data_IF_154119322655
#
_entry.id   IF_154119322655
#
_cell.length_a   1.000
_cell.length_b   1.000
_cell.length_c   1.000
_cell.angle_alpha   90.00
_cell.angle_beta   90.00
_cell.angle_gamma   90.00
#
_symmetry.space_group_name_H-M   'P 1'
#
loop_
_entity.id
_entity.type
_entity.pdbx_description
1 polymer ?
#
# COMPACT_ATOMS: atom_id res chain seq x y z
N UNK A 1 -28.13 2.46 -52.09
CA UNK A 1 -27.92 1.92 -50.99
C UNK A 1 -26.20 1.93 -50.82
N UNK A 2 -25.70 2.59 -49.67
CA UNK A 2 -24.18 1.99 -49.56
C UNK A 2 -23.70 0.98 -49.35
N UNK A 3 -22.43 0.99 -50.06
CA UNK A 3 -22.03 -0.37 -50.42
C UNK A 3 -20.55 -0.36 -49.09
N UNK A 4 -20.69 0.22 -48.24
CA UNK A 4 -19.92 0.78 -47.11
C UNK A 4 -20.23 1.03 -45.77
N UNK A 5 -20.18 -0.16 -44.86
CA UNK A 5 -20.66 0.34 -43.49
C UNK A 5 -19.87 1.33 -42.80
N UNK A 6 -20.12 1.63 -41.88
CA UNK A 6 -19.82 3.06 -40.70
C UNK A 6 -18.61 2.74 -40.31
N UNK A 7 -17.36 3.30 -40.59
CA UNK A 7 -16.33 2.71 -39.86
C UNK A 7 -16.15 2.58 -38.38
N UNK A 8 -15.69 1.95 -37.91
CA UNK A 8 -16.32 1.63 -36.18
C UNK A 8 -16.88 0.94 -36.00
N UNK A 9 -17.72 -0.08 -37.11
CA UNK A 9 -18.94 -0.88 -36.88
C UNK A 9 -18.13 -1.99 -36.29
N UNK A 10 -18.79 -2.88 -35.68
CA UNK A 10 -17.79 -4.20 -35.31
C UNK A 10 -18.17 -5.05 -36.31
N UNK A 11 -16.94 -5.90 -36.68
CA UNK A 11 -16.94 -7.12 -38.17
C UNK A 11 -16.86 -8.42 -36.99
N UNK A 12 -15.84 -8.75 -35.95
CA UNK A 12 -15.20 -9.74 -35.70
C UNK A 12 -15.93 -10.11 -34.37
N UNK A 13 -16.15 -11.12 -34.04
CA UNK A 13 -17.09 -11.49 -32.60
C UNK A 13 -15.70 -11.64 -31.57
N UNK A 14 -14.69 -11.88 -31.61
CA UNK A 14 -13.68 -12.49 -31.21
C UNK A 14 -12.62 -12.04 -30.37
N UNK A 15 -11.79 -10.97 -31.54
CA UNK A 15 -10.43 -10.51 -32.07
C UNK A 15 -10.76 -8.46 -31.99
N UNK A 16 -11.54 -8.40 -31.49
CA UNK A 16 -12.04 -6.68 -31.21
C UNK A 16 -12.09 -6.22 -32.40
N UNK A 17 -12.67 -6.62 -33.40
CA UNK A 17 -12.15 -6.08 -34.94
C UNK A 17 -13.29 -5.31 -35.55
N UNK A 18 -12.58 -3.66 -36.02
CA UNK A 18 -13.58 -2.67 -36.71
C UNK A 18 -13.32 -2.61 -38.31
N UNK A 19 -14.36 -2.45 -38.51
CA UNK A 19 -14.81 -1.85 -39.77
C UNK A 19 -13.74 -0.14 -39.99
N UNK A 20 -12.81 -0.12 -41.35
CA UNK A 20 -12.40 0.85 -41.79
C UNK A 20 -12.12 0.85 -43.00
N UNK A 21 -13.01 1.92 -43.96
CA UNK A 21 -12.69 2.09 -45.13
C UNK A 21 -13.59 0.54 -46.26
N UNK A 22 -14.35 -0.20 -45.05
CA UNK A 22 -14.64 -1.16 -45.62
C UNK A 22 -14.09 -2.85 -45.21
N UNK A 23 -13.12 -2.41 -44.63
CA UNK A 23 -11.95 -3.35 -44.31
C UNK A 23 -11.96 -3.70 -42.97
N UNK A 24 -12.41 -5.16 -42.64
CA UNK A 24 -12.23 -5.48 -41.32
C UNK A 24 -10.70 -5.43 -40.99
N UNK A 25 -10.71 -4.38 -39.72
CA UNK A 25 -8.88 -4.21 -38.98
C UNK A 25 -9.29 -5.17 -37.50
N UNK A 26 -8.36 -5.31 -37.37
CA UNK A 26 -8.03 -6.04 -35.81
C UNK A 26 -8.16 -4.75 -34.83
N UNK A 27 -8.35 -5.19 -34.01
CA UNK A 27 -8.40 -4.25 -32.31
C UNK A 27 -7.51 -5.39 -31.64
N UNK A 28 -6.24 -4.80 -30.51
CA UNK A 28 -5.64 -5.54 -29.56
C UNK A 28 -6.65 -5.32 -28.59
N UNK A 29 -6.48 -5.68 -27.20
CA UNK A 29 -7.73 -5.83 -26.12
C UNK A 29 -7.18 -4.25 -25.02
N UNK A 30 -6.15 -3.56 -25.83
CA UNK A 30 -5.67 -2.43 -25.46
C UNK A 30 -6.71 -0.97 -26.53
N UNK A 31 -7.55 -1.77 -27.39
CA UNK A 31 -8.10 -0.78 -27.87
C UNK A 31 -7.58 -0.25 -29.00
N UNK A 32 -6.23 -0.31 -29.16
CA UNK A 32 -5.21 0.13 -30.22
C UNK A 32 -5.50 -0.38 -31.96
N UNK A 33 -6.11 0.01 -32.60
CA UNK A 33 -6.13 -0.46 -34.23
C UNK A 33 -4.49 -1.04 -34.61
N UNK A 34 -4.67 -2.54 -35.22
CA UNK A 34 -3.46 -3.11 -35.34
C UNK A 34 -2.67 -3.66 -34.43
N UNK A 35 -2.70 -3.21 -33.02
CA UNK A 35 -1.85 -4.16 -32.09
C UNK A 35 -2.10 -5.02 -31.90
N UNK A 36 -1.23 -5.85 -31.25
CA UNK A 36 -1.07 -7.69 -30.85
C UNK A 36 -1.45 -8.15 -29.70
N UNK A 37 -2.06 -6.76 -28.84
CA UNK A 37 -2.18 -6.48 -27.45
C UNK A 37 -3.49 -8.32 -27.42
N UNK A 38 -3.05 -8.99 -26.50
CA UNK A 38 -4.25 -9.92 -26.29
C UNK A 38 -4.22 -9.70 -24.43
N UNK A 39 -5.44 -10.73 -24.39
CA UNK A 39 -5.95 -10.91 -23.19
C UNK A 39 -5.61 -12.15 -22.44
N UNK A 40 -4.69 -11.93 -21.63
CA UNK A 40 -4.05 -12.67 -20.61
C UNK A 40 -5.22 -14.37 -20.33
N UNK A 41 -5.13 -15.50 -19.36
CA UNK A 41 -6.05 -16.44 -18.91
C UNK A 41 -6.59 -15.78 -18.06
N UNK A 42 -6.33 -15.11 -17.10
CA UNK A 42 -7.00 -14.02 -15.95
C UNK A 42 -8.17 -13.32 -17.00
N UNK A 43 -8.15 -12.76 -18.09
CA UNK A 43 -8.84 -12.02 -18.81
C UNK A 43 -8.24 -10.24 -18.48
N UNK A 44 -7.54 -9.98 -18.13
CA UNK A 44 -6.52 -8.78 -18.32
C UNK A 44 -5.39 -8.49 -19.64
N UNK A 45 -5.87 -7.24 -19.80
CA UNK A 45 -5.25 -7.18 -21.01
C UNK A 45 -3.40 -6.92 -20.97
N UNK A 46 -2.53 -7.85 -21.94
CA UNK A 46 -1.63 -7.69 -22.01
C UNK A 46 -0.72 -8.45 -20.33
N UNK A 47 -1.36 -9.13 -19.75
CA UNK A 47 -1.26 -9.48 -18.61
C UNK A 47 -0.47 -10.57 -18.46
N UNK A 48 0.22 -10.93 -17.08
CA UNK A 48 1.26 -12.17 -16.88
C UNK A 48 0.45 -13.30 -16.35
N UNK A 49 -0.85 -13.25 -16.67
CA UNK A 49 -0.93 -14.47 -15.52
C UNK A 49 -0.93 -14.86 -14.07
N UNK A 50 -0.36 -13.49 -13.50
CA UNK A 50 -0.52 -13.51 -12.00
C UNK A 50 -1.46 -13.63 -11.43
N UNK A 51 -2.58 -12.69 -11.80
CA UNK A 51 -4.07 -12.13 -10.94
C UNK A 51 -5.11 -13.04 -11.01
N UNK A 52 -4.54 -14.47 -11.42
CA UNK A 52 -5.74 -15.33 -11.28
C UNK A 52 -4.88 -16.45 -10.67
N UNK A 53 -5.54 -17.91 -10.64
CA UNK A 53 -5.33 -19.58 -10.07
C UNK A 53 -5.89 -20.18 -11.49
N UNK A 54 -5.01 -21.18 -11.87
CA UNK A 54 -5.25 -22.18 -12.82
C UNK A 54 -5.16 -23.10 -11.77
N UNK A 55 -6.82 -24.01 -12.30
CA UNK A 55 -6.68 -25.19 -11.95
C UNK A 55 -6.98 -26.39 -12.88
N UNK A 56 -6.58 -27.07 -13.16
CA UNK A 56 -6.71 -28.11 -14.16
C UNK A 56 -6.52 -29.98 -13.77
N UNK A 57 -7.23 -30.66 -14.63
CA UNK A 57 -7.43 -32.00 -13.91
C UNK A 57 -7.88 -32.47 -15.36
N UNK A 58 -7.85 -33.95 -15.04
CA UNK A 58 -7.92 -35.11 -15.91
C UNK A 58 -9.02 -36.47 -15.44
N UNK A 59 -9.95 -36.77 -15.89
CA UNK A 59 -10.87 -37.55 -16.05
C UNK A 59 -10.97 -38.90 -16.91
N UNK A 60 -10.30 -40.13 -15.84
CA UNK A 60 -10.27 -41.42 -16.26
C UNK A 60 -10.98 -42.42 -16.73
N UNK A 61 -11.84 -42.23 -15.32
CA UNK A 61 -12.85 -43.47 -14.89
C UNK A 61 -13.71 -43.97 -15.80
N UNK A 62 -13.34 -44.94 -16.04
CA UNK A 62 -14.23 -46.34 -16.66
C UNK A 62 -15.37 -46.35 -16.44
N UNK A 63 -16.72 -46.25 -16.51
CA UNK A 63 -17.88 -46.52 -16.14
C UNK A 63 -18.43 -47.86 -17.25
N UNK A 64 -19.38 -48.68 -16.86
CA UNK A 64 -19.91 -50.03 -17.16
C UNK A 64 -21.34 -49.49 -18.09
N UNK A 65 -21.93 -48.78 -17.58
CA UNK A 65 -23.11 -48.19 -18.55
C UNK A 65 -23.46 -46.95 -19.22
N UNK A 66 -23.71 -46.84 -20.46
CA UNK A 66 -23.41 -45.26 -21.24
C UNK A 66 -24.71 -44.59 -20.82
N UNK A 67 -24.33 -43.77 -20.06
CA UNK A 67 -25.15 -42.42 -19.51
C UNK A 67 -24.18 -41.44 -18.79
N UNK A 68 -24.76 -40.37 -18.58
CA UNK A 68 -24.21 -39.26 -18.32
C UNK A 68 -23.12 -39.23 -16.81
N UNK A 69 -21.80 -39.10 -16.73
CA UNK A 69 -21.14 -38.72 -15.98
C UNK A 69 -20.52 -37.27 -16.12
N UNK A 70 -20.25 -36.76 -14.47
CA UNK A 70 -19.74 -36.07 -13.82
C UNK A 70 -18.43 -35.98 -14.13
N UNK A 71 -18.04 -34.87 -14.49
CA UNK A 71 -16.81 -34.78 -14.85
C UNK A 71 -15.77 -33.43 -14.20
N UNK A 72 -16.37 -32.10 -14.10
CA UNK A 72 -15.87 -31.11 -13.26
C UNK A 72 -17.04 -29.90 -13.29
N UNK A 73 -16.67 -29.37 -11.82
CA UNK A 73 -17.75 -28.36 -12.03
C UNK A 73 -16.94 -27.26 -11.81
N UNK A 74 -17.33 -26.52 -12.54
CA UNK A 74 -16.90 -24.41 -13.04
C UNK A 74 -17.51 -24.06 -12.44
N UNK A 75 -17.11 -23.18 -11.36
CA UNK A 75 -17.87 -22.30 -10.95
C UNK A 75 -18.09 -21.14 -11.27
N UNK A 76 -18.86 -20.30 -10.49
CA UNK A 76 -19.27 -19.10 -11.18
C UNK A 76 -18.02 -18.04 -11.23
N UNK A 77 -17.78 -16.97 -11.86
CA UNK A 77 -15.93 -16.55 -12.16
C UNK A 77 -15.11 -16.67 -12.24
N UNK A 78 -15.54 -18.14 -13.61
CA UNK A 78 -14.15 -18.73 -13.93
C UNK A 78 -14.17 -18.40 -15.54
N UNK A 79 -12.88 -18.08 -15.62
CA UNK A 79 -12.56 -17.91 -17.16
C UNK A 79 -11.48 -19.06 -18.00
N UNK A 80 -11.41 -18.87 -19.03
CA UNK A 80 -9.99 -19.41 -19.68
C UNK A 80 -10.62 -20.97 -19.55
N UNK A 81 -11.67 -21.50 -19.79
CA UNK A 81 -12.44 -22.47 -19.78
C UNK A 81 -11.90 -23.17 -20.87
N UNK A 82 -11.35 -24.49 -20.78
CA UNK A 82 -11.27 -26.01 -21.78
C UNK A 82 -11.63 -27.34 -21.32
N UNK A 83 -12.29 -27.71 -21.96
CA UNK A 83 -12.97 -29.32 -21.63
C UNK A 83 -12.52 -29.92 -22.76
N UNK A 84 -11.62 -30.45 -22.90
CA UNK A 84 -11.32 -31.46 -24.17
C UNK A 84 -11.21 -33.28 -24.04
N UNK A 85 -11.77 -34.20 -25.27
CA UNK A 85 -11.50 -35.12 -24.87
C UNK A 85 -9.86 -35.45 -25.35
N UNK A 86 -9.15 -36.22 -24.52
CA UNK A 86 -7.50 -36.86 -24.62
C UNK A 86 -7.65 -37.60 -26.07
N UNK A 87 -8.36 -38.61 -26.35
CA UNK A 87 -8.48 -39.18 -27.64
C UNK A 87 -9.41 -39.02 -27.93
N UNK A 88 -10.00 -39.36 -29.60
CA UNK A 88 -11.22 -39.78 -30.23
C UNK A 88 -11.71 -40.68 -30.20
N UNK A 89 -13.47 -39.97 -29.54
CA UNK A 89 -14.25 -41.21 -29.11
C UNK A 89 -15.53 -40.96 -29.97
N UNK A 90 -16.46 -42.00 -29.13
CA UNK A 90 -18.10 -42.18 -29.76
C UNK A 90 -18.56 -41.63 -28.62
N UNK A 91 -18.15 -41.44 -27.64
CA UNK A 91 -18.51 -40.29 -26.42
C UNK A 91 -18.84 -38.99 -26.70
N UNK A 92 -19.78 -37.91 -26.03
CA UNK A 92 -20.19 -36.66 -26.54
C UNK A 92 -19.61 -35.60 -24.69
N UNK A 93 -19.46 -34.65 -24.90
CA UNK A 93 -19.10 -33.41 -24.20
C UNK A 93 -20.40 -33.12 -23.92
N UNK A 94 -21.28 -33.09 -22.27
CA UNK A 94 -22.31 -32.37 -22.07
C UNK A 94 -22.23 -31.18 -21.03
N UNK A 95 -22.82 -30.28 -20.90
CA UNK A 95 -23.07 -29.18 -20.12
C UNK A 95 -24.42 -29.10 -19.57
N UNK A 96 -24.42 -28.75 -18.11
CA UNK A 96 -25.51 -27.96 -17.66
C UNK A 96 -25.20 -27.22 -16.38
N UNK A 97 -26.53 -26.42 -16.38
CA UNK A 97 -26.65 -25.58 -15.04
C UNK A 97 -26.52 -26.09 -13.86
N UNK A 98 -25.47 -26.16 -12.48
CA UNK A 98 -25.67 -26.93 -11.19
C UNK A 98 -27.24 -26.71 -10.60
N UNK A 99 -27.31 -25.20 -10.62
CA UNK A 99 -28.50 -24.66 -10.05
C UNK A 99 -30.43 -25.17 -10.79
N UNK A 100 -30.00 -24.86 -12.30
CA UNK A 100 -31.25 -25.00 -12.71
C UNK A 100 -31.54 -26.66 -13.15
N UNK A 101 -30.42 -27.57 -13.17
CA UNK A 101 -30.56 -28.77 -13.49
C UNK A 101 -30.84 -28.90 -15.44
N UNK A 102 -30.67 -27.88 -15.97
CA UNK A 102 -31.08 -27.52 -17.43
C UNK A 102 -30.12 -27.73 -18.59
N UNK A 103 -29.71 -28.61 -19.37
CA UNK A 103 -28.99 -29.05 -20.43
C UNK A 103 -28.33 -27.44 -21.16
N UNK A 104 -27.29 -26.79 -21.57
CA UNK A 104 -27.23 -26.12 -22.21
C UNK A 104 -26.33 -26.41 -23.60
N UNK A 105 -25.75 -27.60 -23.35
CA UNK A 105 -25.02 -28.55 -24.88
C UNK A 105 -25.10 -30.38 -24.48
N UNK A 106 -25.98 -30.63 -25.11
CA UNK A 106 -25.63 -32.27 -25.68
C UNK A 106 -26.57 -33.00 -24.21
N UNK A 107 -27.96 -32.22 -24.33
CA UNK A 107 -29.10 -33.04 -23.56
C UNK A 107 -29.98 -33.92 -23.70
N UNK A 108 -30.55 -34.10 -22.84
CA UNK A 108 -31.92 -35.23 -22.97
C UNK A 108 -31.32 -36.77 -24.33
N UNK A 109 -30.35 -36.81 -24.18
CA UNK A 109 -29.86 -37.63 -25.10
C UNK A 109 -29.78 -37.41 -26.46
N UNK A 110 -29.78 -35.91 -26.93
CA UNK A 110 -29.72 -35.36 -27.94
C UNK A 110 -28.65 -34.59 -27.95
N UNK A 111 -27.68 -35.00 -29.20
CA UNK A 111 -26.02 -34.27 -29.47
C UNK A 111 -26.32 -33.20 -30.84
N UNK A 112 -25.62 -32.26 -30.01
CA UNK A 112 -25.58 -30.38 -30.85
C UNK A 112 -24.66 -30.85 -31.62
N UNK A 113 -24.71 -29.98 -32.56
CA UNK A 113 -24.09 -29.65 -34.08
C UNK A 113 -22.70 -28.74 -32.87
N UNK A 114 -21.61 -28.67 -33.56
CA UNK A 114 -20.57 -28.08 -33.56
C UNK A 114 -21.10 -26.59 -33.81
N UNK A 115 -20.54 -25.52 -33.01
CA UNK A 115 -20.81 -24.18 -33.28
C UNK A 115 -20.72 -23.22 -31.78
N UNK A 116 -21.24 -22.39 -32.06
CA UNK A 116 -21.17 -21.48 -30.79
C UNK A 116 -22.21 -21.70 -29.73
N UNK A 117 -22.19 -21.62 -28.78
CA UNK A 117 -23.20 -21.40 -27.56
C UNK A 117 -23.24 -20.69 -26.73
N UNK A 118 -24.70 -19.79 -26.44
CA UNK A 118 -24.19 -19.20 -25.22
C UNK A 118 -25.44 -19.08 -23.99
N UNK A 119 -24.40 -19.37 -22.78
CA UNK A 119 -24.86 -19.53 -21.34
C UNK A 119 -24.04 -19.06 -20.54
N UNK A 120 -24.62 -19.22 -19.22
CA UNK A 120 -23.60 -18.91 -18.06
C UNK A 120 -22.72 -17.30 -18.15
N UNK A 121 -23.38 -16.44 -19.24
CA UNK A 121 -22.63 -15.02 -19.09
C UNK A 121 -21.64 -15.00 -20.12
N UNK A 122 -21.40 -16.52 -20.93
CA UNK A 122 -20.06 -16.26 -22.08
C UNK A 122 -20.91 -17.18 -22.82
N UNK A 123 -19.82 -17.17 -23.96
CA UNK A 123 -19.71 -17.67 -25.29
C UNK A 123 -18.98 -18.78 -25.65
N UNK A 124 -19.58 -20.53 -25.37
CA UNK A 124 -19.10 -21.50 -25.45
C UNK A 124 -18.75 -21.66 -27.03
N UNK A 125 -17.57 -22.39 -27.47
CA UNK A 125 -17.07 -22.91 -28.60
C UNK A 125 -16.88 -24.22 -28.54
N UNK A 126 -17.65 -25.28 -29.12
CA UNK A 126 -17.84 -26.62 -29.31
C UNK A 126 -17.53 -26.70 -30.43
N UNK A 127 -16.36 -27.50 -30.64
CA UNK A 127 -15.55 -28.24 -31.90
C UNK A 127 -15.57 -29.70 -31.76
N UNK A 128 -16.39 -30.44 -32.64
CA UNK A 128 -15.71 -31.66 -32.94
C UNK A 128 -15.69 -32.15 -34.48
N UNK A 129 -14.36 -32.32 -34.82
CA UNK A 129 -14.30 -32.85 -36.19
C UNK A 129 -13.67 -34.43 -36.23
N UNK A 130 -13.91 -35.04 -37.04
CA UNK A 130 -13.75 -36.49 -37.40
C UNK A 130 -12.59 -36.46 -37.21
N UNK A 131 -10.94 -36.16 -37.09
CA UNK A 131 -9.68 -36.19 -37.02
C UNK A 131 -9.47 -35.61 -35.88
N UNK A 132 -9.91 -35.17 -34.84
CA UNK A 132 -9.57 -33.92 -33.77
C UNK A 132 -10.48 -34.97 -32.59
N UNK A 133 -9.89 -34.75 -31.27
CA UNK A 133 -10.62 -34.38 -30.43
C UNK A 133 -11.84 -33.60 -29.63
N UNK A 134 -12.97 -33.70 -29.48
CA UNK A 134 -14.17 -32.90 -29.03
C UNK A 134 -13.41 -31.83 -28.36
N UNK A 135 -13.99 -30.86 -28.05
CA UNK A 135 -13.04 -29.75 -27.44
C UNK A 135 -14.18 -28.44 -27.21
N UNK A 136 -14.34 -28.29 -25.58
CA UNK A 136 -15.28 -27.27 -25.28
C UNK A 136 -14.89 -26.21 -24.78
N UNK A 137 -14.93 -24.74 -25.48
CA UNK A 137 -13.72 -23.93 -25.13
C UNK A 137 -14.73 -22.37 -24.58
N UNK A 138 -14.56 -21.37 -23.77
CA UNK A 138 -14.76 -19.99 -23.53
C UNK A 138 -14.21 -19.74 -22.77
N UNK A 139 -14.06 -17.65 -22.92
CA UNK A 139 -13.18 -17.08 -21.99
C UNK A 139 -13.71 -16.73 -20.85
N UNK A 140 -14.74 -17.16 -20.62
CA UNK A 140 -15.82 -16.62 -19.66
C UNK A 140 -15.37 -14.94 -19.63
N UNK A 141 -16.05 -14.29 -18.23
CA UNK A 141 -16.51 -15.06 -16.76
C UNK A 141 -18.09 -15.84 -17.14
N UNK A 142 -18.49 -16.99 -16.15
CA UNK A 142 -19.12 -17.37 -15.94
C UNK A 142 -20.19 -16.85 -14.97
N UNK A 143 -21.41 -16.94 -15.21
CA UNK A 143 -22.07 -15.97 -14.05
C UNK A 143 -22.88 -17.02 -13.07
N UNK A 144 -22.95 -18.41 -13.57
CA UNK A 144 -23.29 -19.65 -12.65
C UNK A 144 -22.02 -20.93 -12.44
N UNK A 145 -22.35 -21.69 -11.73
CA UNK A 145 -21.76 -22.75 -11.74
C UNK A 145 -22.55 -24.07 -12.57
N UNK A 146 -21.70 -24.32 -13.68
CA UNK A 146 -21.54 -25.40 -14.44
C UNK A 146 -21.11 -26.44 -14.52
N UNK A 147 -21.80 -27.80 -14.79
CA UNK A 147 -21.54 -29.26 -14.16
C UNK A 147 -21.18 -29.51 -15.80
N UNK A 148 -19.76 -29.96 -16.42
CA UNK A 148 -19.32 -30.45 -17.38
C UNK A 148 -19.54 -32.29 -16.76
N UNK A 149 -20.39 -32.72 -18.00
CA UNK A 149 -20.44 -34.33 -18.21
C UNK A 149 -20.41 -34.72 -19.37
N UNK A 150 -19.31 -36.14 -19.40
CA UNK A 150 -19.51 -36.80 -20.45
C UNK A 150 -20.61 -37.61 -20.51
N UNK A 151 -21.57 -37.63 -21.81
CA UNK A 151 -22.50 -38.62 -22.73
C UNK A 151 -21.62 -39.67 -22.66
N UNK A 152 -21.03 -40.98 -22.14
CA UNK A 152 -20.20 -42.23 -22.63
C UNK A 152 -20.93 -42.94 -23.37
N UNK A 153 -19.93 -43.03 -24.83
CA UNK A 153 -20.32 -44.08 -25.38
C UNK A 153 -19.27 -45.05 -25.97
N UNK A 154 -19.61 -46.25 -24.68
CA UNK A 154 -18.00 -47.71 -25.16
C UNK A 154 -17.19 -46.89 -24.33
N UNK A 155 -16.10 -46.69 -24.21
CA UNK A 155 -15.21 -46.60 -23.86
C UNK A 155 -14.15 -45.22 -23.41
N UNK A 156 -14.20 -44.56 -22.44
CA UNK A 156 -13.85 -43.56 -22.19
C UNK A 156 -12.32 -43.00 -22.46
N UNK A 157 -12.51 -41.90 -23.41
CA UNK A 157 -11.08 -41.56 -24.09
C UNK A 157 -10.21 -40.91 -22.27
N UNK A 158 -11.26 -40.55 -21.69
CA UNK A 158 -10.54 -39.64 -20.92
C UNK A 158 -10.80 -38.43 -20.85
N UNK A 159 -10.63 -37.46 -20.42
CA UNK A 159 -11.35 -35.62 -20.54
C UNK A 159 -10.38 -35.14 -19.56
N UNK A 160 -9.39 -34.11 -20.19
CA UNK A 160 -9.01 -33.00 -19.98
C UNK A 160 -9.41 -32.04 -19.57
N UNK A 161 -9.43 -31.05 -18.46
CA UNK A 161 -9.87 -30.10 -18.37
C UNK A 161 -9.26 -29.00 -17.67
N UNK A 162 -9.47 -27.42 -18.35
CA UNK A 162 -8.70 -26.53 -17.39
C UNK A 162 -9.30 -25.41 -17.35
N UNK A 163 -9.27 -24.72 -16.23
CA UNK A 163 -10.15 -22.99 -16.39
C UNK A 163 -9.39 -22.26 -14.89
N UNK A 164 -9.70 -20.99 -14.90
CA UNK A 164 -8.76 -20.14 -14.21
C UNK A 164 -10.01 -19.73 -12.92
N UNK A 165 -9.62 -18.90 -11.96
CA UNK A 165 -10.46 -18.19 -10.82
C UNK A 165 -9.57 -16.90 -10.36
N UNK A 166 -9.92 -15.89 -10.37
CA UNK A 166 -9.49 -14.62 -9.87
C UNK A 166 -8.57 -15.34 -8.38
N UNK A 167 -7.42 -14.69 -7.98
CA UNK A 167 -7.17 -14.65 -6.85
C UNK A 167 -8.51 -14.12 -5.70
N UNK A 168 -9.16 -14.80 -5.11
CA UNK A 168 -10.15 -13.96 -3.66
C UNK A 168 -9.01 -13.04 -3.62
N UNK A 169 -9.79 -11.69 -3.74
CA UNK A 169 -9.10 -10.48 -2.99
C UNK A 169 -8.57 -11.01 -2.20
N UNK A 170 -7.91 -10.87 -1.24
CA UNK A 170 -7.45 -10.51 -0.41
C UNK A 170 -7.92 -9.30 0.40
N UNK A 171 -9.15 -9.35 0.86
CA UNK A 171 -9.66 -7.90 1.29
C UNK A 171 -8.92 -7.69 2.21
N UNK A 172 -7.71 -7.04 2.52
CA UNK A 172 -6.74 -6.26 2.90
C UNK A 172 -7.44 -5.57 4.22
N UNK A 173 -7.61 -5.77 5.29
CA UNK A 173 -7.80 -5.07 6.85
C UNK A 173 -7.29 -4.17 6.83
N UNK A 174 -7.90 -2.75 6.57
CA UNK A 174 -7.38 -1.35 6.59
C UNK A 174 -7.48 -0.96 7.98
N UNK A 175 -6.97 -1.29 8.98
CA UNK A 175 -7.23 -0.62 10.27
C UNK A 175 -6.43 0.33 10.33
N UNK A 176 -6.98 1.33 11.75
CA UNK A 176 -6.26 2.26 12.05
C UNK A 176 -5.50 1.52 13.59
N UNK A 177 -4.52 2.27 13.46
CA UNK A 177 -3.48 1.86 14.95
C UNK A 177 -3.21 3.32 15.26
N UNK A 178 -2.62 3.63 16.42
CA UNK A 178 -2.71 4.46 16.65
C UNK A 178 -0.92 4.30 17.97
N UNK A 179 0.50 4.92 17.14
CA UNK A 179 1.18 4.92 17.15
C UNK A 179 1.73 6.26 17.88
N UNK A 180 2.90 6.02 19.29
CA UNK A 180 3.22 6.79 19.99
C UNK A 180 4.33 6.91 19.80
N UNK A 181 5.37 8.34 19.74
CA UNK A 181 6.21 8.71 19.23
C UNK A 181 7.37 8.50 20.61
N UNK A 182 8.41 8.93 20.63
CA UNK A 182 9.59 9.05 21.89
C UNK A 182 8.81 10.05 22.89
N UNK A 183 9.34 10.41 23.82
CA UNK A 183 9.31 11.29 24.96
C UNK A 183 10.67 12.43 24.02
N UNK A 184 10.14 13.44 24.06
CA UNK A 184 10.73 14.45 23.42
C UNK A 184 11.67 14.63 24.31
N UNK A 185 11.86 14.37 25.32
CA UNK A 185 13.20 14.66 26.27
C UNK A 185 13.33 13.93 27.57
N UNK A 186 14.10 13.05 28.25
CA UNK A 186 14.38 11.78 28.70
C UNK A 186 13.80 12.41 30.63
N UNK A 187 13.72 13.95 30.54
CA UNK A 187 13.35 14.43 32.01
C UNK A 187 13.02 15.55 31.91
N UNK A 188 12.20 16.26 32.66
CA UNK A 188 11.22 17.35 32.85
C UNK A 188 12.89 18.54 32.88
N UNK A 189 12.97 19.73 31.64
CA UNK A 189 13.74 20.10 32.01
C UNK A 189 13.18 21.81 32.71
N UNK A 190 13.59 22.23 34.07
CA UNK A 190 13.62 23.35 34.71
C UNK A 190 14.94 23.77 35.58
N UNK A 191 14.99 24.57 35.98
CA UNK A 191 16.32 25.20 36.93
C UNK A 191 16.08 24.20 38.36
N UNK A 192 16.92 23.27 38.80
CA UNK A 192 16.74 23.20 40.33
C UNK A 192 17.02 24.37 40.97
N UNK A 193 16.21 24.41 42.08
CA UNK A 193 16.20 25.41 43.02
C UNK A 193 17.49 25.34 43.83
N UNK A 194 18.73 25.83 43.25
CA UNK A 194 19.93 26.03 44.86
C UNK A 194 19.48 27.00 45.14
N UNK A 195 18.95 26.93 46.35
CA UNK A 195 18.80 27.95 47.62
C UNK A 195 19.50 28.77 47.42
N UNK A 196 19.59 29.95 47.10
CA UNK A 196 20.91 30.74 47.35
C UNK A 196 20.48 31.62 48.96
N UNK A 197 21.88 31.70 49.49
CA UNK A 197 21.14 32.01 51.36
C UNK A 197 20.67 33.52 51.15
N UNK A 198 19.95 33.65 52.62
CA UNK A 198 19.40 34.72 52.77
C UNK A 198 20.70 35.58 53.36
N UNK A 199 20.99 37.01 53.02
CA UNK A 199 21.95 37.86 53.66
C UNK A 199 21.69 39.44 53.25
N UNK A 200 20.82 40.41 54.20
CA UNK A 200 20.56 41.82 53.53
C UNK A 200 21.50 42.57 53.26
N UNK A 201 21.62 43.77 53.80
CA UNK A 201 19.95 44.90 53.83
C UNK A 201 19.92 46.41 52.73
N UNK A 202 18.95 46.61 52.61
CA UNK A 202 18.43 47.75 52.80
C UNK A 202 18.63 49.63 51.59
N UNK A 203 18.18 49.83 50.82
CA UNK A 203 17.67 51.11 50.32
C UNK A 203 16.34 50.64 49.49
N UNK A 204 15.61 52.15 50.09
CA UNK A 204 13.92 51.83 49.84
C UNK A 204 13.78 51.87 48.61
N UNK A 205 13.89 51.49 47.36
CA UNK A 205 12.91 51.46 46.10
C UNK A 205 11.47 51.17 46.48
N UNK A 206 10.67 52.58 45.71
CA UNK A 206 9.30 52.73 45.66
C UNK A 206 8.60 51.87 44.95
N UNK A 207 7.72 51.48 44.90
CA UNK A 207 6.57 50.13 44.66
C UNK A 207 6.39 49.81 43.39
N UNK A 208 7.27 50.53 42.32
CA UNK A 208 6.99 50.31 40.60
C UNK A 208 8.01 49.18 40.06
N UNK A 209 8.76 48.94 40.70
CA UNK A 209 9.59 48.06 39.99
C UNK A 209 9.88 46.23 40.76
N UNK A 210 8.66 46.09 41.37
CA UNK A 210 8.69 44.26 41.85
C UNK A 210 7.96 43.37 41.14
N UNK A 211 7.27 43.98 39.86
CA UNK A 211 6.54 43.40 39.27
C UNK A 211 7.33 42.53 37.90
N UNK A 212 8.53 42.75 37.72
CA UNK A 212 8.93 42.28 36.24
C UNK A 212 10.16 40.95 36.14
N UNK A 213 10.03 40.60 37.38
CA UNK A 213 10.97 39.55 37.69
C UNK A 213 9.88 38.22 38.22
N UNK A 214 8.66 37.57 37.01
CA UNK A 214 8.61 36.34 37.78
C UNK A 214 9.33 35.95 36.65
N UNK A 215 10.18 35.01 36.80
CA UNK A 215 11.17 34.62 35.38
C UNK A 215 9.10 33.59 35.00
N UNK A 216 8.89 33.69 33.54
CA UNK A 216 7.65 32.93 33.47
C UNK A 216 8.55 31.38 33.30
N UNK A 217 8.14 30.46 34.23
CA UNK A 217 8.80 29.39 34.34
C UNK A 217 8.05 28.46 33.34
N UNK A 218 8.73 28.45 32.14
CA UNK A 218 8.06 27.69 31.33
C UNK A 218 8.89 26.62 31.70
N UNK A 219 8.15 26.10 32.53
CA UNK A 219 8.73 24.33 32.61
C UNK A 219 8.49 23.40 31.54
N UNK A 220 10.01 22.90 30.23
CA UNK A 220 9.79 22.35 29.52
C UNK A 220 9.50 20.72 30.20
N UNK A 221 8.19 20.64 30.28
CA UNK A 221 7.44 19.44 29.98
C UNK A 221 7.89 18.29 29.02
N UNK A 222 8.41 17.44 29.13
CA UNK A 222 8.67 16.61 27.65
C UNK A 222 7.02 15.76 27.55
N UNK A 223 7.52 15.68 26.10
CA UNK A 223 5.84 15.11 25.55
C UNK A 223 5.78 13.73 24.86
N UNK A 224 4.74 13.37 24.72
CA UNK A 224 4.39 12.07 23.53
C UNK A 224 3.66 12.39 22.77
N UNK A 225 3.40 12.29 21.47
CA UNK A 225 2.63 13.07 20.96
C UNK A 225 1.75 11.56 20.09
N UNK A 226 1.37 11.31 20.09
CA UNK A 226 0.10 10.27 19.37
C UNK A 226 -0.25 10.63 17.91
N UNK A 227 0.01 9.78 16.93
CA UNK A 227 -0.20 9.61 15.82
C UNK A 227 -0.91 8.66 15.03
N UNK A 228 -2.38 8.30 14.80
CA UNK A 228 -2.95 7.53 13.60
C UNK A 228 -2.52 7.31 12.41
N UNK A 229 -2.00 6.36 12.40
CA UNK A 229 -1.50 5.05 10.89
C UNK A 229 -2.44 4.28 10.90
N UNK A 230 -2.67 4.35 9.25
CA UNK A 230 -3.42 3.68 8.55
C UNK A 230 -2.33 2.60 8.19
N UNK A 231 -3.01 0.90 8.70
CA UNK A 231 -2.05 -0.49 8.69
C UNK A 231 -2.79 -1.56 7.65
N UNK A 232 -2.09 -2.06 6.61
CA UNK A 232 -3.27 -2.94 5.91
C UNK A 232 -2.23 -4.24 6.96
N UNK A 233 -3.56 -5.19 6.83
CA UNK A 233 -3.52 -6.27 7.39
C UNK A 233 -2.68 -6.41 9.23
N UNK A 234 -2.54 -5.18 9.70
CA UNK A 234 -1.82 -4.57 10.87
C UNK A 234 -0.73 -5.04 10.95
N UNK A 235 -0.01 -5.01 9.44
CA UNK A 235 1.53 -5.05 9.48
C UNK A 235 1.92 -3.73 8.76
N UNK A 236 1.27 -3.40 7.69
CA UNK A 236 2.54 -2.78 6.98
C UNK A 236 1.40 -1.12 7.04
N UNK A 237 2.09 -0.48 7.34
CA UNK A 237 1.64 1.01 7.24
C UNK A 237 1.06 1.69 5.44
N UNK A 238 0.27 2.48 5.64
CA UNK A 238 -0.38 2.49 3.50
C UNK A 238 -0.91 3.69 4.01
N UNK A 239 -0.85 4.16 3.08
CA UNK A 239 -1.64 5.52 2.76
C UNK A 239 -3.27 5.87 3.79
N UNK A 240 -3.45 6.91 4.43
CA UNK A 240 -4.21 6.49 4.85
C UNK A 240 -5.78 6.83 4.22
N UNK A 241 -5.55 7.21 2.82
CA UNK A 241 -7.54 7.22 2.19
C UNK A 241 -7.93 5.87 2.04
N UNK A 242 -6.70 4.40 2.14
CA UNK A 242 -7.07 3.12 2.36
C UNK A 242 -8.15 2.81 3.65
N UNK A 243 -7.70 3.71 4.77
CA UNK A 243 -9.22 3.33 5.84
C UNK A 243 -10.01 4.49 5.85
N UNK A 244 -10.83 3.85 6.71
CA UNK A 244 -12.37 4.55 6.35
C UNK A 244 -12.11 5.97 7.26
N UNK A 245 -12.08 6.82 7.03
CA UNK A 245 -12.38 8.57 7.92
C UNK A 245 -12.96 8.54 8.96
N UNK A 246 -14.17 8.01 8.78
CA UNK A 246 -15.03 8.10 10.21
C UNK A 246 -14.96 7.32 11.84
N UNK A 247 -13.69 6.13 11.25
CA UNK A 247 -13.09 5.41 12.33
C UNK A 247 -11.99 6.06 12.36
N UNK A 248 -11.59 7.50 12.00
CA UNK A 248 -9.81 7.60 12.59
C UNK A 248 -9.81 8.09 14.09
N UNK A 249 -9.25 7.84 14.85
CA UNK A 249 -9.25 7.71 16.42
C UNK A 249 -8.59 8.99 16.61
N UNK A 250 -8.98 9.75 17.15
CA UNK A 250 -8.83 11.19 18.15
C UNK A 250 -6.92 10.98 19.11
N UNK A 251 -6.27 11.66 18.19
CA UNK A 251 -4.87 11.57 18.25
C UNK A 251 -4.38 12.89 19.21
N UNK A 252 -3.14 13.35 20.35
CA UNK A 252 -2.92 14.01 21.08
C UNK A 252 -1.72 13.96 21.70
N UNK A 253 -1.51 14.89 22.50
CA UNK A 253 -0.12 14.73 23.47
C UNK A 253 -0.41 14.32 24.90
N UNK A 254 0.51 13.57 25.22
CA UNK A 254 0.24 13.66 26.73
C UNK A 254 1.65 13.62 27.23
N UNK A 255 1.71 14.04 28.20
CA UNK A 255 2.96 14.71 29.29
C UNK A 255 3.46 13.18 29.82
N UNK A 256 5.13 13.32 29.34
CA UNK A 256 5.69 12.54 29.66
C UNK A 256 7.03 12.60 30.30
N UNK A 257 7.55 11.93 31.52
CA UNK A 257 9.09 12.11 31.84
C UNK A 257 8.87 13.43 32.47
N UNK A 258 8.12 13.63 33.70
CA UNK A 258 7.68 14.90 34.27
C UNK A 258 8.73 14.93 35.35
N UNK A 259 9.61 13.54 35.82
CA UNK A 259 10.72 14.15 36.68
C UNK A 259 11.88 14.51 37.06
N UNK A 260 12.22 15.64 37.23
CA UNK A 260 13.48 16.33 37.51
C UNK A 260 14.66 15.81 37.09
N UNK A 261 15.51 16.20 35.97
CA UNK A 261 16.86 15.89 35.65
C UNK A 261 17.46 15.29 36.30
N UNK A 262 18.42 14.67 36.85
CA UNK A 262 19.33 14.31 38.08
C UNK A 262 20.25 15.58 37.67
N UNK A 263 20.68 16.17 38.75
CA UNK A 263 21.91 17.42 39.17
C UNK A 263 22.87 17.01 38.03
N UNK A 264 23.57 17.26 37.08
CA UNK A 264 24.75 16.77 36.88
C UNK A 264 25.62 17.06 37.73
N UNK A 265 26.43 16.34 38.21
CA UNK A 265 27.93 16.56 40.05
C UNK A 265 28.59 15.71 38.31
N UNK A 266 29.21 16.91 37.78
CA UNK A 266 30.50 17.36 38.00
C UNK A 266 31.34 16.72 38.92
N UNK A 267 31.96 15.83 38.73
CA UNK A 267 33.34 15.40 39.89
C UNK A 267 34.30 16.09 39.77
N UNK A 268 34.45 16.83 40.25
CA UNK A 268 35.23 18.03 40.97
C UNK A 268 36.23 17.30 41.60
N UNK A 269 37.16 16.62 41.08
CA UNK A 269 38.55 15.92 41.65
C UNK A 269 38.74 17.42 42.45
N UNK A 270 38.91 17.11 44.00
CA UNK A 270 39.51 17.91 44.68
C UNK A 270 40.69 17.33 44.71
N UNK A 271 41.80 17.70 43.75
CA UNK A 271 43.39 16.92 44.08
C UNK A 271 44.00 17.76 45.38
N UNK A 272 44.25 16.60 46.26
CA UNK A 272 44.85 17.10 47.59
C UNK A 272 46.31 17.88 47.40
N UNK A 273 46.25 19.03 48.48
CA UNK A 273 47.65 19.30 48.61
C UNK A 273 48.41 18.18 49.13
N UNK A 274 49.78 17.93 48.51
CA UNK A 274 50.77 17.69 48.50
C UNK A 274 51.92 18.24 48.64
N UNK A 275 53.20 18.61 49.14
CA UNK A 275 53.89 19.21 49.41
C UNK A 275 55.72 18.51 48.30
N UNK A 276 56.49 19.19 48.06
CA UNK A 276 58.13 18.53 47.60
C UNK A 276 58.08 17.69 46.53
N UNK A 277 59.00 17.54 45.81
CA UNK A 277 60.77 18.31 45.81
C UNK A 277 60.72 18.37 43.88
N UNK A 278 61.21 19.37 43.90
CA UNK A 278 62.28 19.74 42.66
C UNK A 278 63.35 18.51 41.66
N UNK A 279 63.68 19.04 40.50
CA UNK A 279 63.49 19.66 39.62
C UNK A 279 63.69 18.62 38.17
N UNK A 280 63.12 19.22 36.77
CA UNK A 280 63.90 18.46 35.79
C UNK A 280 63.03 18.72 35.04
N UNK A 281 63.04 19.71 33.66
CA UNK A 281 63.26 19.15 32.35
C UNK A 281 61.41 19.95 31.66
N UNK A 282 61.71 20.86 30.91
CA UNK A 282 60.82 21.84 30.09
C UNK A 282 60.93 20.79 29.00
N UNK A 283 59.71 20.48 27.90
CA UNK A 283 59.30 20.54 26.77
C UNK A 283 58.27 20.87 26.22
N UNK A 284 57.54 21.65 25.18
CA UNK A 284 56.57 22.32 24.77
C UNK A 284 55.76 21.73 23.79
N UNK A 285 54.33 21.95 23.90
CA UNK A 285 53.40 21.71 23.17
C UNK A 285 52.09 22.29 23.39
N UNK A 286 51.74 23.62 22.41
CA UNK A 286 51.34 23.49 21.43
C UNK A 286 50.27 23.58 20.60
N UNK A 287 50.19 25.20 20.80
CA UNK A 287 48.83 25.83 20.01
C UNK A 287 48.17 25.16 18.79
N UNK A 288 47.15 24.54 18.67
CA UNK A 288 46.92 24.68 17.37
C UNK A 288 45.25 24.82 17.16
N UNK A 289 45.14 26.13 17.07
CA UNK A 289 43.36 26.59 17.13
C UNK A 289 42.85 25.53 16.08
N UNK A 290 41.30 25.32 16.62
CA UNK A 290 40.29 25.38 15.50
C UNK A 290 39.28 26.29 15.94
N UNK A 291 39.19 26.79 14.07
CA UNK A 291 38.18 28.12 14.05
C UNK A 291 37.14 27.44 13.40
N UNK A 292 35.89 27.45 14.20
CA UNK A 292 34.40 27.38 13.73
C UNK A 292 33.93 28.85 13.65
N UNK A 293 33.85 29.59 12.30
CA UNK A 293 32.77 30.94 12.28
C UNK A 293 31.51 30.47 12.79
N UNK A 294 30.91 30.84 13.29
CA UNK A 294 28.95 31.74 13.12
C UNK A 294 28.08 31.00 12.26
N UNK A 295 26.97 31.12 12.73
CA UNK A 295 26.20 32.31 12.77
C UNK A 295 25.12 32.13 13.69
N UNK A 296 25.06 33.23 14.56
CA UNK A 296 23.90 33.42 15.64
C UNK A 296 22.87 33.95 15.12
N UNK A 297 21.87 33.79 15.38
CA UNK A 297 20.10 34.50 14.94
C UNK A 297 19.38 34.02 16.44
N UNK A 298 19.83 34.56 17.66
CA UNK A 298 19.60 35.09 18.61
C UNK A 298 18.82 36.66 18.65
N UNK A 299 17.85 36.23 18.02
CA UNK A 299 16.51 37.58 18.00
C UNK A 299 16.16 37.33 19.20
N UNK A 300 16.02 39.09 19.84
CA UNK A 300 15.32 39.33 20.97
C UNK A 300 15.09 38.79 22.32
N UNK A 301 15.76 39.31 23.60
CA UNK A 301 16.02 39.93 24.85
C UNK A 301 16.74 41.06 25.15
N UNK A 302 16.18 42.58 24.48
CA UNK A 302 17.19 43.49 24.66
C UNK A 302 15.65 44.02 25.41
N UNK A 303 15.74 44.45 26.84
CA UNK A 303 15.59 45.70 27.69
C UNK A 303 16.24 46.84 27.85
N UNK A 304 15.81 47.86 27.10
CA UNK A 304 16.12 48.88 26.53
C UNK A 304 16.12 49.60 28.30
N UNK A 305 16.86 50.22 29.03
CA UNK A 305 17.47 50.83 29.92
C UNK A 305 18.69 50.79 31.10
N UNK A 306 19.59 51.83 30.64
CA UNK A 306 20.68 51.92 31.27
C UNK A 306 21.81 52.93 30.50
N UNK A 307 21.60 53.86 30.55
CA UNK A 307 21.96 55.07 30.24
C UNK A 307 23.65 55.13 30.62
N UNK A 308 24.41 55.28 29.47
CA UNK A 308 25.77 55.42 30.10
C UNK A 308 26.21 56.90 30.32
N UNK A 309 26.46 56.87 31.72
CA UNK A 309 27.37 58.20 32.23
C UNK A 309 28.49 57.89 31.93
N UNK A 310 29.62 58.89 30.92
CA UNK A 310 30.86 58.45 30.67
C UNK A 310 31.51 59.70 30.56
N UNK A 311 32.04 60.45 31.86
CA UNK A 311 32.62 62.06 31.48
C UNK A 311 33.48 61.87 30.56
N UNK A 312 33.94 62.98 30.58
CA UNK A 312 35.16 63.66 29.83
C UNK A 312 36.03 63.83 28.03
N UNK A 313 36.06 65.28 28.10
CA UNK A 313 36.53 65.95 27.00
C UNK A 313 36.32 65.98 25.48
N UNK A 314 36.31 67.32 25.14
CA UNK A 314 36.41 67.84 23.58
C UNK A 314 35.19 68.50 22.95
N UNK A 315 35.76 69.75 23.10
CA UNK A 315 34.34 70.91 22.14
C UNK A 315 34.53 70.12 20.63
N UNK A 316 33.49 70.60 20.38
CA UNK A 316 33.38 71.70 18.71
C UNK A 316 31.95 71.87 18.78
N UNK A 317 31.95 73.36 18.10
CA UNK A 317 30.89 74.08 18.01
C UNK A 317 29.79 73.88 16.62
N UNK A 318 28.60 74.34 16.59
CA UNK A 318 27.88 74.61 15.41
C UNK A 318 27.72 73.77 14.30
N UNK A 319 26.28 74.09 13.35
CA UNK A 319 25.41 74.65 13.49
C UNK A 319 24.19 73.78 12.59
N UNK A 320 22.98 74.93 12.70
CA UNK A 320 21.94 74.04 12.15
C UNK A 320 21.78 74.29 10.03
N UNK A 321 21.10 73.13 10.05
CA UNK A 321 20.14 73.32 8.55
C UNK A 321 18.77 72.76 8.92
#
# INVERSE_FOLDING_TARGET
MSSKVKDGTSCSDYKGGVCIDGICEPVGCDQVLGSKATVDACGLCKGDNSSCKFYTGQYTLQHRANEYYPVVMVPAGARSIRVQEMDISNSYLAVRSLKKGTYYLTGDWTVDWPGRFQFAGTTFNYQRSFNRPETLYAAGPTNETLLFEILLQGKNPGISWEYTLPHPERKHNYTWSIVRSDCSAPCAGGPSNALLPLGTPSWPLTLTEAELCLPQQRVHYSRVSTKAICLQDQQMQVNSSLCNPHSKPAVGSHMCNTQPCPAYKESTSLWGLSESSRPGTLRPIGLKSVSISWLQTLTQCFCVVCSMVTSNTGQIRYRQA
#
